data_IF_807698989301
#
_entry.id   IF_807698989301
#
_cell.length_a   1.000
_cell.length_b   1.000
_cell.length_c   1.000
_cell.angle_alpha   90.00
_cell.angle_beta   90.00
_cell.angle_gamma   90.00
#
_symmetry.space_group_name_H-M   'P 1'
#
loop_
_entity.id
_entity.type
_entity.pdbx_description
1 polymer ?
#
# COMPACT_ATOMS: atom_id res chain seq x y z
N UNK A 1 -32.52 38.95 17.48
CA UNK A 1 -32.02 38.19 16.13
C UNK A 1 -31.73 36.27 16.49
N UNK A 2 -32.75 35.73 15.33
CA UNK A 2 -33.00 34.66 15.54
C UNK A 2 -31.21 33.80 14.83
N UNK A 3 -30.11 33.34 15.43
CA UNK A 3 -29.20 33.40 15.43
C UNK A 3 -28.77 31.59 14.80
N UNK A 4 -30.14 30.73 14.96
CA UNK A 4 -30.00 29.74 14.43
C UNK A 4 -29.86 29.55 12.90
N UNK A 5 -30.98 30.19 11.87
CA UNK A 5 -31.27 29.72 10.78
C UNK A 5 -29.60 30.77 9.91
N UNK A 6 -28.73 31.50 10.80
CA UNK A 6 -27.57 31.64 10.05
C UNK A 6 -26.15 30.58 10.37
N UNK A 7 -26.78 30.17 10.66
CA UNK A 7 -25.61 28.89 11.35
C UNK A 7 -26.03 27.69 10.45
N UNK A 8 -27.30 27.20 10.32
CA UNK A 8 -27.37 26.63 9.68
C UNK A 8 -27.74 26.72 7.60
N UNK A 9 -27.87 27.93 7.35
CA UNK A 9 -26.85 27.70 6.29
C UNK A 9 -25.82 27.97 6.33
N UNK A 10 -24.72 28.80 6.83
CA UNK A 10 -23.36 28.28 6.95
C UNK A 10 -22.75 26.60 6.83
N UNK A 11 -23.91 26.14 7.86
CA UNK A 11 -23.25 25.00 7.67
C UNK A 11 -23.88 24.10 6.51
N UNK A 12 -24.88 24.27 5.53
CA UNK A 12 -25.46 24.15 4.65
C UNK A 12 -24.39 24.00 3.70
N UNK A 13 -23.82 25.75 3.09
CA UNK A 13 -22.86 26.01 2.12
C UNK A 13 -21.68 25.69 2.32
N UNK A 14 -21.47 24.85 3.27
CA UNK A 14 -19.77 24.24 4.01
C UNK A 14 -20.42 22.75 3.36
N UNK A 15 -21.31 22.30 3.79
CA UNK A 15 -21.28 20.84 3.35
C UNK A 15 -21.75 20.56 1.69
N UNK A 16 -21.81 21.57 1.26
CA UNK A 16 -22.04 22.16 -0.44
C UNK A 16 -21.02 22.28 -1.07
N UNK A 17 -19.98 22.93 -0.77
CA UNK A 17 -19.15 23.10 -0.99
C UNK A 17 -18.10 22.34 -0.96
N UNK A 18 -18.24 20.73 -0.01
CA UNK A 18 -17.51 20.22 0.52
C UNK A 18 -17.67 18.86 -0.69
N UNK A 19 -19.29 18.89 -1.77
CA UNK A 19 -19.30 18.05 -2.46
C UNK A 19 -18.55 17.90 -3.36
N UNK A 20 -17.44 18.81 -4.45
CA UNK A 20 -17.04 18.76 -5.28
C UNK A 20 -15.90 18.13 -5.08
N UNK A 21 -14.96 18.83 -3.86
CA UNK A 21 -13.48 18.05 -3.54
C UNK A 21 -13.62 16.40 -3.17
N UNK A 22 -15.20 15.81 -2.47
CA UNK A 22 -15.14 14.25 -2.14
C UNK A 22 -15.19 13.74 -3.47
N UNK A 23 -16.03 14.80 -4.74
CA UNK A 23 -16.37 13.66 -5.83
C UNK A 23 -14.97 13.44 -6.53
N UNK A 24 -14.58 15.03 -6.38
CA UNK A 24 -12.88 14.78 -8.01
C UNK A 24 -11.81 13.89 -6.84
N UNK A 25 -12.03 14.10 -5.09
CA UNK A 25 -11.28 12.79 -4.83
C UNK A 25 -11.55 11.43 -4.71
N UNK A 26 -12.91 11.13 -5.10
CA UNK A 26 -13.16 9.60 -5.36
C UNK A 26 -13.37 9.44 -6.18
N UNK A 27 -13.06 10.00 -7.42
CA UNK A 27 -12.60 9.71 -9.60
C UNK A 27 -10.89 9.97 -9.37
N UNK A 28 -10.15 10.71 -8.42
CA UNK A 28 -8.76 10.29 -8.41
C UNK A 28 -8.52 9.02 -7.91
N UNK A 29 -9.11 8.58 -6.61
CA UNK A 29 -8.88 6.80 -6.00
C UNK A 29 -8.73 6.11 -6.68
N UNK A 30 -10.17 6.60 -7.85
CA UNK A 30 -10.71 5.16 -8.36
C UNK A 30 -9.97 5.09 -9.50
N UNK A 31 -9.16 6.39 -10.43
CA UNK A 31 -7.91 5.91 -11.21
C UNK A 31 -7.15 5.71 -10.55
N UNK A 32 -6.68 6.06 -9.88
CA UNK A 32 -5.04 5.63 -9.11
C UNK A 32 -5.30 4.17 -8.84
N UNK A 33 -6.25 3.61 -7.84
CA UNK A 33 -6.88 2.22 -8.21
C UNK A 33 -6.89 1.70 -9.10
N UNK A 34 -6.97 1.22 -10.36
CA UNK A 34 -7.12 1.09 -11.50
C UNK A 34 -5.58 0.66 -12.45
N UNK A 35 -4.79 2.09 -12.22
CA UNK A 35 -3.13 1.96 -12.58
C UNK A 35 -2.79 1.24 -11.14
N UNK A 36 -2.92 1.44 -9.88
CA UNK A 36 -2.42 0.04 -8.94
C UNK A 36 -2.86 -0.93 -9.35
N UNK A 37 -3.77 -2.07 -9.60
CA UNK A 37 -4.39 -2.57 -10.00
C UNK A 37 -3.33 -3.41 -11.15
N UNK A 38 -2.97 -2.54 -12.21
CA UNK A 38 -2.26 -3.26 -13.36
C UNK A 38 -0.68 -3.14 -12.79
N UNK A 39 -0.48 -2.44 -11.56
CA UNK A 39 1.15 -2.51 -11.23
C UNK A 39 1.18 -4.03 -10.67
N UNK A 40 -0.02 -4.29 -9.53
CA UNK A 40 -0.03 -5.41 -8.68
C UNK A 40 -0.15 -6.88 -9.37
N UNK A 41 -1.04 -7.38 -10.34
CA UNK A 41 -1.43 -7.55 -11.29
C UNK A 41 0.19 -8.03 -12.13
N UNK A 42 0.95 -7.54 -12.82
CA UNK A 42 2.32 -7.83 -12.86
C UNK A 42 3.48 -8.15 -12.00
N UNK A 43 3.37 -7.83 -10.87
CA UNK A 43 4.35 -8.10 -9.58
C UNK A 43 3.75 -9.58 -9.39
N UNK A 44 2.17 -9.52 -9.12
CA UNK A 44 1.68 -10.97 -8.71
C UNK A 44 1.84 -11.91 -9.55
N UNK A 45 2.13 -11.92 -10.90
CA UNK A 45 2.41 -12.91 -12.25
C UNK A 45 3.47 -13.16 -11.97
N UNK A 46 4.22 -12.05 -11.59
CA UNK A 46 5.95 -12.40 -11.70
C UNK A 46 6.79 -13.40 -10.40
N UNK A 47 5.53 -12.96 -9.50
CA UNK A 47 5.84 -13.69 -7.98
C UNK A 47 5.11 -14.53 -7.99
N UNK A 48 4.09 -15.26 -8.62
CA UNK A 48 3.68 -16.42 -8.72
C UNK A 48 4.33 -17.64 -9.62
N UNK A 49 5.42 -16.69 -10.58
CA UNK A 49 6.50 -17.79 -11.53
C UNK A 49 7.42 -18.43 -10.83
N UNK A 50 7.52 -17.31 -9.94
CA UNK A 50 9.06 -17.45 -8.97
C UNK A 50 8.61 -17.84 -8.05
N UNK A 51 7.61 -18.58 -7.62
CA UNK A 51 7.14 -19.41 -6.06
C UNK A 51 8.13 -20.80 -6.36
N UNK A 52 8.95 -21.29 -7.16
CA UNK A 52 10.06 -22.25 -7.22
C UNK A 52 10.88 -22.38 -6.02
N UNK A 53 10.41 -23.00 -5.33
CA UNK A 53 11.78 -23.35 -4.35
C UNK A 53 13.51 -24.08 -4.50
N UNK A 54 13.22 -24.40 -5.92
CA UNK A 54 14.35 -24.33 -6.20
C UNK A 54 15.18 -23.33 -6.70
N UNK A 55 15.52 -21.96 -6.78
CA UNK A 55 15.83 -20.95 -6.34
C UNK A 55 16.63 -20.33 -4.98
N UNK A 56 15.57 -20.52 -3.48
CA UNK A 56 16.31 -20.90 -2.04
C UNK A 56 17.51 -21.91 -2.18
N UNK A 57 16.88 -22.72 -2.74
CA UNK A 57 18.26 -23.93 -2.80
C UNK A 57 19.21 -23.64 -3.29
N UNK A 58 19.03 -23.25 -4.51
CA UNK A 58 20.40 -22.90 -5.21
C UNK A 58 20.99 -21.70 -4.94
N UNK A 59 20.32 -20.83 -4.16
CA UNK A 59 20.44 -19.22 -3.38
C UNK A 59 21.68 -19.68 -2.64
N UNK A 60 20.98 -20.87 -1.67
CA UNK A 60 22.09 -20.81 -0.52
C UNK A 60 22.85 -21.75 -0.52
N UNK A 61 23.17 -22.50 -1.34
CA UNK A 61 23.99 -23.08 -2.14
C UNK A 61 25.20 -22.14 -2.78
N UNK A 62 24.79 -21.35 -3.49
CA UNK A 62 25.46 -20.37 -4.30
C UNK A 62 26.28 -19.49 -2.94
N UNK A 63 25.46 -18.91 -2.35
CA UNK A 63 25.76 -18.06 -1.13
C UNK A 63 26.95 -18.67 -0.20
N UNK A 64 27.06 -19.62 -0.20
CA UNK A 64 27.69 -20.95 0.39
C UNK A 64 29.49 -21.21 -0.57
N UNK A 65 28.80 -21.17 -2.16
CA UNK A 65 30.11 -21.22 -2.66
C UNK A 65 30.73 -20.44 -2.92
N UNK A 66 30.18 -18.79 -2.79
CA UNK A 66 30.58 -17.65 -3.42
C UNK A 66 31.13 -16.43 -3.06
N UNK A 67 30.75 -16.32 -1.68
CA UNK A 67 30.49 -15.09 -1.02
C UNK A 67 30.19 -14.14 -1.61
N UNK A 68 29.28 -14.64 -2.68
CA UNK A 68 29.11 -13.43 -3.32
C UNK A 68 27.81 -13.16 -4.46
N UNK A 69 26.99 -12.35 -4.43
CA UNK A 69 25.10 -12.39 -4.72
C UNK A 69 25.65 -12.51 -6.03
N UNK A 70 25.18 -13.20 -7.00
CA UNK A 70 25.45 -13.96 -8.13
C UNK A 70 24.71 -13.30 -9.35
N UNK A 71 25.16 -12.37 -10.28
CA UNK A 71 24.67 -11.62 -11.30
C UNK A 71 23.26 -11.75 -12.03
N UNK A 72 23.25 -13.31 -11.90
CA UNK A 72 21.86 -14.06 -12.41
C UNK A 72 20.66 -13.55 -11.89
N UNK A 73 20.83 -13.56 -10.64
CA UNK A 73 20.09 -13.19 -10.11
C UNK A 73 19.44 -11.49 -9.76
N UNK A 74 20.08 -10.91 -10.09
CA UNK A 74 20.17 -9.75 -9.80
C UNK A 74 19.09 -9.01 -11.23
N UNK A 75 18.94 -9.53 -12.30
CA UNK A 75 18.12 -9.04 -13.34
C UNK A 75 16.20 -9.90 -12.87
N UNK A 76 16.30 -10.83 -11.60
CA UNK A 76 15.07 -11.36 -11.73
C UNK A 76 14.49 -11.26 -10.16
N UNK A 77 15.07 -10.59 -9.25
CA UNK A 77 14.27 -9.70 -7.89
C UNK A 77 14.01 -8.75 -8.01
N UNK A 78 13.28 -8.42 -7.03
CA UNK A 78 12.37 -7.09 -7.34
C UNK A 78 13.65 -6.21 -6.77
N UNK A 79 13.38 -4.56 -6.81
CA UNK A 79 14.61 -3.58 -6.80
C UNK A 79 14.76 -3.62 -5.52
N UNK A 80 13.96 -3.57 -4.40
CA UNK A 80 14.02 -3.37 -3.11
C UNK A 80 14.73 -4.74 -2.47
N UNK A 81 15.54 -5.54 -2.73
CA UNK A 81 15.83 -6.98 -2.14
C UNK A 81 17.49 -7.00 -2.33
N UNK A 82 17.24 -6.29 -4.09
CA UNK A 82 18.83 -6.16 -4.75
C UNK A 82 19.55 -4.90 -4.04
N UNK A 83 18.86 -4.07 -3.41
CA UNK A 83 19.53 -2.58 -3.14
C UNK A 83 19.84 -3.27 -1.42
N UNK A 84 18.80 -4.01 -0.95
CA UNK A 84 19.21 -4.51 0.57
C UNK A 84 20.27 -5.03 0.63
N UNK A 85 20.22 -6.37 -0.27
CA UNK A 85 22.08 -7.29 -0.57
C UNK A 85 23.20 -6.37 -1.00
N UNK A 86 23.25 -5.24 -1.62
CA UNK A 86 24.09 -4.65 -1.34
C UNK A 86 24.94 -3.38 -0.54
N UNK A 87 23.73 -3.49 0.06
CA UNK A 87 23.64 -2.52 1.17
C UNK A 87 24.25 -3.64 2.39
N UNK A 88 24.06 -4.76 2.60
CA UNK A 88 24.21 -5.40 3.41
C UNK A 88 25.92 -6.16 3.24
N UNK A 89 25.87 -6.31 1.79
CA UNK A 89 27.62 -6.49 1.59
C UNK A 89 28.23 -5.46 1.98
N UNK A 90 28.21 -4.39 1.71
CA UNK A 90 29.30 -3.32 2.01
C UNK A 90 29.53 -3.51 4.00
N UNK A 91 28.54 -3.87 4.56
CA UNK A 91 28.62 -3.59 5.85
C UNK A 91 29.33 -4.58 6.39
N UNK A 92 29.02 -5.82 6.12
CA UNK A 92 29.69 -7.33 6.47
C UNK A 92 31.43 -6.93 5.66
N UNK A 93 31.16 -6.44 4.41
CA UNK A 93 32.94 -6.50 4.12
C UNK A 93 33.67 -5.39 5.07
N UNK A 94 33.10 -4.49 5.64
CA UNK A 94 34.03 -3.49 6.68
C UNK A 94 34.40 -3.78 7.77
N UNK A 95 33.92 -4.84 8.22
CA UNK A 95 34.42 -5.39 9.77
C UNK A 95 34.38 -4.96 10.87
N UNK A 96 33.46 -4.14 10.90
CA UNK A 96 33.50 -3.37 12.42
C UNK A 96 33.11 -3.99 13.85
N UNK A 97 33.55 -3.09 14.36
CA UNK A 97 33.13 -4.00 16.04
C UNK A 97 31.25 -3.87 16.31
N UNK A 98 30.56 -2.98 15.78
CA UNK A 98 29.50 -2.94 15.48
C UNK A 98 28.54 -3.75 14.56
N UNK A 99 29.21 -4.84 13.94
CA UNK A 99 28.70 -5.10 12.68
C UNK A 99 27.09 -5.74 12.87
N UNK A 100 26.67 -6.38 13.78
CA UNK A 100 25.88 -6.76 13.95
C UNK A 100 24.52 -5.95 13.83
N UNK A 101 24.97 -4.79 14.81
CA UNK A 101 24.04 -3.84 15.78
C UNK A 101 24.01 -2.82 13.65
N UNK A 102 24.67 -2.88 12.90
CA UNK A 102 24.08 -2.21 11.80
C UNK A 102 23.33 -2.99 10.74
N UNK A 103 23.65 -4.37 11.02
CA UNK A 103 22.88 -5.51 10.25
C UNK A 103 21.35 -5.61 10.65
N UNK A 104 21.29 -5.27 12.10
CA UNK A 104 20.42 -5.14 12.33
C UNK A 104 19.24 -3.61 12.40
N UNK A 105 20.34 -2.81 12.11
CA UNK A 105 19.47 -1.24 11.90
C UNK A 105 19.41 -1.17 9.99
N UNK A 106 19.92 -2.11 9.40
CA UNK A 106 19.36 -2.13 7.79
C UNK A 106 18.24 -3.05 8.08
N UNK A 107 18.14 -3.84 8.49
CA UNK A 107 17.22 -4.59 8.61
C UNK A 107 15.66 -4.20 9.40
N UNK A 108 15.82 -3.75 10.16
CA UNK A 108 14.63 -3.13 10.88
C UNK A 108 14.31 -1.68 10.17
N UNK A 109 14.93 -0.75 9.64
CA UNK A 109 14.65 0.39 8.56
C UNK A 109 14.10 -0.54 7.09
N UNK A 110 14.27 -1.72 6.59
CA UNK A 110 13.83 -2.26 5.67
C UNK A 110 12.21 -2.85 6.16
N UNK A 111 12.30 -3.29 7.09
CA UNK A 111 10.72 -3.83 7.55
C UNK A 111 9.99 -2.73 7.99
N UNK A 112 10.67 -1.09 8.09
CA UNK A 112 9.57 -0.37 8.71
C UNK A 112 9.28 0.45 7.30
N UNK A 113 10.21 0.35 6.28
CA UNK A 113 9.53 0.57 4.79
C UNK A 113 8.65 -0.23 4.44
N UNK A 114 8.89 -1.32 4.35
CA UNK A 114 8.26 -2.25 3.86
C UNK A 114 6.36 -2.03 4.53
N UNK A 115 5.95 -1.83 5.41
CA UNK A 115 5.32 -1.82 6.69
C UNK A 115 4.41 -0.54 6.13
N UNK A 116 5.55 0.71 5.95
CA UNK A 116 4.64 1.92 5.31
C UNK A 116 4.13 1.81 4.27
N UNK A 117 4.50 1.21 3.18
CA UNK A 117 3.94 1.08 1.88
C UNK A 117 2.44 0.03 1.35
N UNK A 118 2.42 -0.95 2.93
CA UNK A 118 1.09 -1.46 3.35
C UNK A 118 -0.01 -0.46 3.62
N UNK A 119 0.40 0.32 5.17
CA UNK A 119 -0.22 1.27 5.61
C UNK A 119 -0.70 2.31 4.62
N UNK A 120 0.00 2.78 3.11
CA UNK A 120 -0.88 3.59 2.19
C UNK A 120 -2.01 2.88 1.40
N UNK A 121 -2.03 1.60 1.31
CA UNK A 121 -3.44 1.28 0.94
C UNK A 121 -4.14 0.80 2.41
N UNK A 122 -4.08 0.81 3.43
CA UNK A 122 -4.78 0.20 4.37
C UNK A 122 -5.56 1.81 4.82
N UNK A 123 -4.87 3.10 4.41
CA UNK A 123 -5.67 4.35 4.54
C UNK A 123 -6.81 4.32 3.62
N UNK A 124 -6.74 4.05 1.92
CA UNK A 124 -7.29 3.52 1.46
C UNK A 124 -8.78 3.27 1.58
N UNK A 125 -8.55 1.61 2.52
CA UNK A 125 -9.75 0.99 2.73
C UNK A 125 -10.46 1.39 3.52
N UNK A 126 -10.18 2.62 4.32
CA UNK A 126 -11.06 3.06 5.36
C UNK A 126 -11.48 4.29 4.51
N UNK A 127 -10.43 5.37 3.80
CA UNK A 127 -11.02 6.52 3.33
C UNK A 127 -12.39 5.99 2.20
N UNK A 128 -11.84 5.08 1.79
CA UNK A 128 -12.56 5.07 0.43
C UNK A 128 -14.58 5.44 0.67
N UNK A 129 -15.04 3.98 1.50
CA UNK A 129 -16.00 4.18 2.09
C UNK A 129 -16.84 4.89 2.43
N UNK A 130 -15.84 6.07 3.70
CA UNK A 130 -16.27 6.92 4.32
C UNK A 130 -16.18 8.01 3.38
N UNK A 131 -15.63 8.53 2.20
CA UNK A 131 -15.88 9.49 1.29
C UNK A 131 -17.08 9.18 0.45
N UNK A 132 -17.15 8.17 0.01
CA UNK A 132 -18.42 7.89 -0.65
C UNK A 132 -19.83 7.61 0.07
N UNK A 133 -19.33 7.32 1.85
CA UNK A 133 -21.12 7.95 2.12
C UNK A 133 -21.19 9.24 2.71
N UNK A 134 -20.12 10.14 2.96
CA UNK A 134 -20.27 11.80 2.69
C UNK A 134 -20.68 11.68 1.39
N UNK A 135 -20.25 11.59 0.02
CA UNK A 135 -20.82 12.12 -0.97
C UNK A 135 -22.22 11.56 -1.28
N UNK A 136 -23.08 10.88 -0.75
CA UNK A 136 -24.78 10.39 -0.28
C UNK A 136 -25.37 11.76 0.58
N UNK A 137 -24.21 11.93 1.60
CA UNK A 137 -25.09 12.43 2.67
C UNK A 137 -25.57 13.86 1.59
N UNK A 138 -24.53 14.83 1.52
CA UNK A 138 -24.94 15.92 1.06
C UNK A 138 -25.64 16.07 -0.25
N UNK A 139 -25.31 15.77 -1.33
CA UNK A 139 -26.47 15.59 -2.57
C UNK A 139 -27.94 15.28 -1.94
N UNK A 140 -28.34 14.12 -1.02
CA UNK A 140 -29.13 13.83 -0.52
C UNK A 140 -29.98 15.05 0.21
N UNK A 141 -29.38 15.98 1.21
CA UNK A 141 -29.99 16.84 1.45
C UNK A 141 -30.16 18.51 0.68
N UNK A 142 -29.57 18.48 -0.24
CA UNK A 142 -30.03 19.37 -1.71
C UNK A 142 -31.40 18.69 -2.12
N UNK A 143 -30.76 17.41 -2.55
CA UNK A 143 -32.15 16.97 -3.18
C UNK A 143 -33.69 16.63 -2.48
N UNK A 144 -33.52 16.42 -1.35
CA UNK A 144 -35.12 16.51 -0.60
C UNK A 144 -35.18 18.03 -0.35
N UNK A 145 -34.17 19.16 -0.72
CA UNK A 145 -34.43 20.70 -0.38
C UNK A 145 -35.25 20.90 -1.36
N UNK A 146 -34.51 20.47 -2.65
CA UNK A 146 -35.81 20.04 -3.89
C UNK A 146 -37.33 20.06 -4.56
N UNK A 147 -37.34 18.67 -3.18
CA UNK A 147 -38.73 18.24 -3.68
C UNK A 147 -39.71 19.00 -3.07
N UNK A 148 -39.62 19.85 -1.71
CA UNK A 148 -40.31 20.78 -1.29
C UNK A 148 -40.63 21.78 -2.11
N UNK A 149 -40.09 22.08 -2.90
CA UNK A 149 -40.00 23.59 -4.50
C UNK A 149 -40.81 22.42 -5.61
N UNK A 150 -40.77 21.22 -5.65
CA UNK A 150 -41.94 20.17 -6.91
C UNK A 150 -40.35 19.73 -7.98
N UNK A 151 -39.68 19.98 -7.93
CA UNK A 151 -38.78 20.26 -8.41
C UNK A 151 -38.27 18.65 -8.46
N UNK A 152 -38.88 17.52 -9.41
CA UNK A 152 -38.32 16.31 -9.24
C UNK A 152 -37.19 16.26 -10.38
N UNK A 153 -36.75 17.00 -10.81
CA UNK A 153 -35.75 16.50 -11.97
C UNK A 153 -34.13 16.99 -11.52
N UNK A 154 -34.31 17.65 -10.26
CA UNK A 154 -33.26 18.05 -8.68
C UNK A 154 -33.03 16.88 -8.46
N UNK A 155 -34.05 16.25 -7.82
CA UNK A 155 -34.11 15.06 -6.90
C UNK A 155 -33.57 14.35 -7.47
N UNK A 156 -33.86 13.73 -8.73
CA UNK A 156 -33.51 12.61 -9.54
C UNK A 156 -32.16 12.39 -9.52
N UNK A 157 -31.19 13.64 -9.75
CA UNK A 157 -30.21 13.93 -10.23
C UNK A 157 -29.11 13.46 -9.15
N UNK A 158 -29.80 14.38 -7.94
CA UNK A 158 -29.10 14.37 -6.24
C UNK A 158 -29.13 12.83 -6.15
N UNK A 159 -30.35 11.85 -6.23
CA UNK A 159 -30.32 10.59 -6.04
C UNK A 159 -28.90 9.72 -6.85
N UNK A 160 -29.11 9.98 -8.08
CA UNK A 160 -28.21 9.32 -9.13
C UNK A 160 -27.16 9.76 -8.50
N UNK A 161 -26.33 11.01 -8.14
CA UNK A 161 -24.74 11.23 -7.75
C UNK A 161 -24.64 10.50 -6.22
N UNK A 162 -25.38 10.55 -5.48
CA UNK A 162 -25.41 10.20 -4.35
C UNK A 162 -25.44 8.83 -4.15
N UNK A 163 -25.82 7.98 -4.82
CA UNK A 163 -25.93 6.48 -4.83
C UNK A 163 -24.78 5.85 -5.95
N UNK A 164 -24.41 6.76 -6.27
CA UNK A 164 -23.05 6.27 -7.35
C UNK A 164 -22.02 6.78 -6.84
N UNK A 165 -21.78 7.33 -5.50
CA UNK A 165 -20.56 7.90 -4.89
C UNK A 165 -20.54 7.06 -3.87
N UNK A 166 -21.73 5.89 -3.51
CA UNK A 166 -21.50 5.37 -2.31
C UNK A 166 -20.85 3.94 -3.05
N UNK A 167 -21.08 3.72 -4.08
CA UNK A 167 -20.90 2.49 -5.05
C UNK A 167 -19.45 2.58 -4.86
N UNK A 168 -18.77 3.49 -5.90
CA UNK A 168 -17.60 3.54 -6.01
C UNK A 168 -16.34 4.07 -5.12
N UNK A 169 -17.36 4.44 -3.71
CA UNK A 169 -16.75 4.46 -2.38
C UNK A 169 -16.27 3.00 -2.02
N UNK A 170 -17.44 2.26 -1.55
CA UNK A 170 -17.63 1.00 -1.72
C UNK A 170 -16.75 -0.33 -1.61
N UNK A 171 -16.40 -0.04 -3.81
CA UNK A 171 -15.83 -0.50 -4.25
C UNK A 171 -14.66 -0.27 -4.29
N UNK A 172 -14.12 0.89 -4.29
CA UNK A 172 -12.53 1.29 -3.84
C UNK A 172 -12.31 0.42 -1.80
N UNK A 173 -12.82 0.59 -1.29
CA UNK A 173 -12.40 0.39 0.15
C UNK A 173 -12.18 -1.26 -0.31
N UNK A 174 -13.04 -1.82 -0.72
CA UNK A 174 -13.28 -3.60 -0.80
C UNK A 174 -11.90 -3.97 -1.52
N UNK A 175 -11.76 -3.53 -3.22
CA UNK A 175 -11.01 -3.60 -3.97
C UNK A 175 -9.64 -2.96 -2.99
N UNK A 176 -9.31 -2.17 -2.53
CA UNK A 176 -8.36 -1.90 -1.71
C UNK A 176 -7.82 -2.92 -0.25
N UNK A 177 -8.80 -3.18 0.24
CA UNK A 177 -8.67 -4.49 1.25
C UNK A 177 -8.16 -5.83 0.12
N UNK A 178 -8.55 -6.39 -0.65
CA UNK A 178 -8.29 -6.87 -1.27
C UNK A 178 -6.29 -7.22 -1.29
N UNK A 179 -6.19 -6.18 -1.72
CA UNK A 179 -4.59 -5.36 -1.86
C UNK A 179 -3.51 -5.80 -1.13
N UNK A 180 -4.16 -4.91 -0.28
CA UNK A 180 -3.97 -4.93 1.38
C UNK A 180 -3.68 -6.40 2.12
N UNK A 181 -4.50 -7.40 2.14
CA UNK A 181 -4.41 -8.63 2.47
C UNK A 181 -2.91 -9.33 1.51
N UNK A 182 -3.36 -9.23 0.24
CA UNK A 182 -2.19 -9.88 -0.74
C UNK A 182 -0.77 -9.48 -0.69
N UNK A 183 -0.91 -8.21 -0.35
CA UNK A 183 0.45 -7.52 -0.25
C UNK A 183 1.09 -7.93 1.35
N UNK A 184 0.19 -7.98 2.33
CA UNK A 184 1.12 -8.26 3.59
C UNK A 184 1.32 -9.91 3.66
N UNK A 185 0.38 -10.39 2.85
CA UNK A 185 1.56 -11.86 2.62
C UNK A 185 2.80 -11.90 1.71
N UNK A 186 2.67 -11.04 1.11
CA UNK A 186 4.11 -11.18 0.12
C UNK A 186 5.08 -10.12 1.04
N UNK A 187 4.48 -9.36 2.15
CA UNK A 187 6.01 -8.90 3.19
C UNK A 187 6.09 -9.74 3.99
N UNK A 188 5.73 -10.51 4.32
CA UNK A 188 5.77 -11.72 5.13
C UNK A 188 7.31 -12.29 4.87
N UNK A 189 6.65 -12.94 3.72
CA UNK A 189 6.96 -14.04 2.68
C UNK A 189 9.11 -13.40 2.52
N UNK A 190 9.04 -12.34 2.13
CA UNK A 190 9.92 -11.30 1.73
C UNK A 190 11.03 -11.07 2.66
N UNK A 191 10.01 -10.88 4.22
CA UNK A 191 10.61 -10.96 5.40
C UNK A 191 11.34 -11.96 6.33
N UNK A 192 10.95 -13.12 5.12
CA UNK A 192 11.28 -14.21 6.24
C UNK A 192 12.65 -14.69 5.37
N UNK A 193 12.63 -14.47 4.22
CA UNK A 193 13.85 -14.58 3.50
C UNK A 193 14.92 -13.62 3.46
N UNK A 194 15.05 -12.17 4.00
CA UNK A 194 15.42 -11.17 4.25
C UNK A 194 16.47 -11.75 5.76
N UNK A 195 15.57 -12.29 6.87
CA UNK A 195 16.01 -12.54 7.91
C UNK A 195 16.99 -14.21 7.86
N UNK A 196 16.50 -14.80 6.76
CA UNK A 196 17.28 -15.94 6.50
C UNK A 196 18.86 -15.95 6.04
N UNK A 197 18.85 -14.61 5.29
CA UNK A 197 19.89 -14.64 4.53
C UNK A 197 20.94 -13.54 5.16
N UNK A 198 20.56 -13.03 6.13
CA UNK A 198 20.89 -12.22 6.91
C UNK A 198 21.80 -13.38 8.26
N UNK A 199 20.74 -13.97 8.78
CA UNK A 199 21.55 -15.24 9.51
C UNK A 199 22.64 -15.58 8.83
N UNK A 200 22.12 -16.53 7.29
CA UNK A 200 23.18 -16.78 6.50
C UNK A 200 24.49 -16.72 6.47
N UNK A 201 24.81 -14.98 6.50
CA UNK A 201 25.87 -14.30 5.90
C UNK A 201 26.52 -14.04 7.68
N UNK A 202 25.81 -13.75 8.33
CA UNK A 202 26.65 -13.97 9.56
C UNK A 202 27.24 -14.97 10.36
N UNK A 203 26.41 -16.17 9.75
CA UNK A 203 26.73 -17.45 9.93
C UNK A 203 28.14 -17.81 9.85
N UNK A 204 28.29 -17.64 8.14
CA UNK A 204 29.83 -17.69 7.37
C UNK A 204 31.41 -16.67 7.68
N UNK A 205 30.59 -15.96 8.47
CA UNK A 205 31.62 -15.10 8.84
C UNK A 205 32.12 -15.63 10.50
N UNK A 206 31.20 -15.62 11.18
CA UNK A 206 31.59 -16.39 12.72
C UNK A 206 32.53 -17.79 12.43
N UNK A 207 32.15 -18.90 11.39
CA UNK A 207 33.17 -19.68 11.20
C UNK A 207 34.69 -19.31 10.65
N UNK A 208 34.72 -18.36 9.63
CA UNK A 208 36.28 -17.74 9.20
C UNK A 208 36.85 -16.87 10.68
N UNK A 209 36.22 -16.89 11.59
CA UNK A 209 37.38 -16.28 12.80
C UNK A 209 37.55 -17.54 13.93
N UNK A 210 37.24 -18.81 13.48
CA UNK A 210 37.67 -20.09 14.42
C UNK A 210 38.80 -20.53 13.97
N UNK A 211 39.46 -20.17 12.41
CA UNK A 211 40.37 -20.96 12.11
C UNK A 211 41.77 -19.95 12.25
#
# INVERSE_FOLDING_TARGET
MNIFPALQTVLYTISTALLYPVVILLIFLSLWLVIYTGGFLSEWIKRRKFRSSELLANFLEEIQKKKDIPDKIQKNLPLHIVNYAKELKSIVQKKSRFMEERVEDLNQRKEYSLIKDVDKIRLIVRIGPSLGLIGTLIPMGTGLAGLTQGNMAQLSSSLILAFTTTVVGLALGITAHFFSVVKERWLMEDMRHINLVTEAMIKIDGDSSAS
#
